data_IF_124199983800
#
_entry.id   IF_124199983800
#
_cell.length_a   1.000
_cell.length_b   1.000
_cell.length_c   1.000
_cell.angle_alpha   90.00
_cell.angle_beta   90.00
_cell.angle_gamma   90.00
#
_symmetry.space_group_name_H-M   'P 1'
#
loop_
_entity.id
_entity.type
_entity.pdbx_description
1 polymer ?
#
# COMPACT_ATOMS: atom_id res chain seq x y z
N UNK A 1 -13.05 4.25 21.90
CA UNK A 1 -14.07 4.39 20.37
C UNK A 1 -12.76 4.96 19.32
N UNK A 2 -12.16 3.56 18.73
CA UNK A 2 -11.30 3.87 17.89
C UNK A 2 -12.47 3.31 16.70
N UNK A 3 -13.35 4.37 16.08
CA UNK A 3 -13.74 3.34 14.80
C UNK A 3 -13.08 3.17 13.84
N UNK A 4 -13.25 1.89 13.02
CA UNK A 4 -12.17 1.51 11.94
C UNK A 4 -12.21 2.32 10.59
N UNK A 5 -12.32 3.32 10.36
CA UNK A 5 -12.26 4.71 9.64
C UNK A 5 -11.33 4.74 8.85
N UNK A 6 -10.28 4.89 10.01
CA UNK A 6 -9.10 5.39 9.88
C UNK A 6 -8.49 3.95 8.26
N UNK A 7 -8.38 2.89 8.86
CA UNK A 7 -7.97 2.04 8.09
C UNK A 7 -8.80 1.50 6.96
N UNK A 8 -10.47 1.64 6.77
CA UNK A 8 -10.75 1.62 5.82
C UNK A 8 -11.11 2.70 4.63
N UNK A 9 -10.13 4.36 5.29
CA UNK A 9 -10.08 5.50 4.69
C UNK A 9 -9.12 5.31 4.13
N UNK A 10 -7.56 4.70 4.75
CA UNK A 10 -6.38 4.66 4.02
C UNK A 10 -6.83 3.42 2.85
N UNK A 11 -7.30 2.09 3.24
CA UNK A 11 -7.37 1.00 1.93
C UNK A 11 -8.06 1.77 0.73
N UNK A 12 -9.43 2.59 1.02
CA UNK A 12 -10.36 2.47 -0.13
C UNK A 12 -9.63 3.85 -0.44
N UNK A 13 -8.69 4.86 -0.14
CA UNK A 13 -7.95 6.12 -0.40
C UNK A 13 -6.90 5.82 -1.48
N UNK A 14 -6.05 4.82 -0.71
CA UNK A 14 -4.79 4.43 -1.67
C UNK A 14 -4.86 3.43 -3.16
N UNK A 15 -6.06 2.53 -2.55
CA UNK A 15 -6.43 1.61 -4.11
C UNK A 15 -7.24 2.43 -4.88
N UNK A 16 -7.90 3.55 -4.97
CA UNK A 16 -8.62 4.49 -5.63
C UNK A 16 -7.15 5.06 -6.20
N UNK A 17 -6.40 5.75 -5.56
CA UNK A 17 -5.02 6.20 -5.89
C UNK A 17 -4.68 5.63 -6.91
N UNK A 18 -3.76 4.46 -6.50
CA UNK A 18 -3.45 3.06 -7.34
C UNK A 18 -4.18 2.87 -8.81
N UNK A 19 -5.43 3.40 -8.76
CA UNK A 19 -6.22 2.98 -10.10
C UNK A 19 -6.34 4.60 -11.23
N UNK A 20 -5.44 4.98 -10.80
CA UNK A 20 -5.16 6.66 -11.75
C UNK A 20 -4.46 6.17 -12.44
N UNK A 21 -4.51 6.79 -13.34
CA UNK A 21 -3.26 6.76 -14.97
C UNK A 21 -2.44 7.49 -14.05
N UNK A 22 -0.88 6.78 -14.64
CA UNK A 22 -0.03 7.71 -14.28
C UNK A 22 0.48 7.25 -12.83
N UNK A 23 -0.26 7.27 -11.51
CA UNK A 23 0.17 6.38 -10.11
C UNK A 23 0.76 5.18 -10.17
N UNK A 24 1.78 5.28 -9.58
CA UNK A 24 2.62 4.08 -9.51
C UNK A 24 3.39 3.05 -8.48
N UNK A 25 2.86 4.39 -6.89
CA UNK A 25 3.31 4.73 -6.15
C UNK A 25 2.41 5.40 -5.07
N UNK A 26 2.32 5.25 -3.75
CA UNK A 26 1.57 5.85 -2.79
C UNK A 26 2.92 5.79 -1.78
N UNK A 27 3.24 7.05 -0.63
CA UNK A 27 3.97 6.79 0.00
C UNK A 27 3.12 7.70 1.23
N UNK A 28 3.89 7.19 2.57
CA UNK A 28 3.23 7.94 3.19
C UNK A 28 4.65 8.33 4.22
N UNK A 29 4.83 9.31 4.73
CA UNK A 29 6.35 9.84 5.24
C UNK A 29 5.55 10.67 5.90
N UNK A 30 6.50 10.36 7.31
CA UNK A 30 7.00 11.06 8.33
C UNK A 30 6.05 10.66 9.47
N UNK A 31 5.82 9.19 9.58
CA UNK A 31 4.29 8.87 10.60
C UNK A 31 5.35 8.53 11.74
N UNK A 32 4.89 9.53 12.58
CA UNK A 32 5.32 8.91 14.31
C UNK A 32 5.01 7.10 14.79
N UNK A 33 6.73 7.04 15.08
CA UNK A 33 7.03 5.29 15.01
C UNK A 33 5.72 4.26 16.24
N UNK A 34 5.43 5.90 17.15
CA UNK A 34 4.68 5.35 18.42
C UNK A 34 3.29 5.71 18.04
N UNK A 35 2.68 5.89 17.01
CA UNK A 35 1.75 6.10 16.65
C UNK A 35 0.91 4.54 15.84
N UNK A 36 0.61 3.78 16.73
CA UNK A 36 0.39 2.30 16.59
C UNK A 36 -0.74 2.32 15.87
N UNK A 37 -1.91 3.05 16.26
CA UNK A 37 -2.95 2.89 15.43
C UNK A 37 -2.63 2.97 13.84
N UNK A 38 -2.28 4.55 13.39
CA UNK A 38 -2.29 4.30 11.69
C UNK A 38 -0.90 3.66 11.26
N UNK A 39 0.21 3.38 12.37
CA UNK A 39 1.27 2.33 11.47
C UNK A 39 0.20 0.58 11.12
N UNK A 40 -0.76 0.81 11.71
CA UNK A 40 -1.76 -0.64 12.01
C UNK A 40 -2.61 -0.54 10.68
N UNK A 41 -3.11 0.51 10.96
CA UNK A 41 -4.31 0.86 9.33
C UNK A 41 -3.42 1.30 8.24
N UNK A 42 -2.12 1.26 8.36
CA UNK A 42 -0.91 1.82 6.92
C UNK A 42 -0.84 -0.04 6.45
N UNK A 43 -0.66 -0.37 7.52
CA UNK A 43 0.06 -1.90 7.12
C UNK A 43 -0.92 -3.33 6.95
N UNK A 44 -2.20 -2.93 7.36
CA UNK A 44 -3.16 -3.61 7.03
C UNK A 44 -3.72 -3.38 5.24
N UNK A 45 -4.06 -2.10 5.50
CA UNK A 45 -4.13 -1.34 3.73
C UNK A 45 -3.03 -1.90 2.62
N UNK A 46 -1.68 -2.76 3.37
CA UNK A 46 -0.69 -3.34 2.54
C UNK A 46 0.38 -2.71 2.26
N UNK A 47 0.57 -1.14 2.96
CA UNK A 47 1.76 -0.45 2.53
C UNK A 47 3.27 -1.70 3.62
N UNK A 48 4.73 -1.41 3.11
CA UNK A 48 5.43 -2.00 3.46
C UNK A 48 6.53 -0.54 3.91
N UNK A 49 6.69 -0.76 5.52
CA UNK A 49 7.93 0.10 5.86
C UNK A 49 9.41 -0.28 5.18
N UNK A 50 10.06 1.24 4.78
CA UNK A 50 10.83 1.33 4.22
C UNK A 50 11.52 2.26 4.91
N UNK A 51 11.70 3.02 5.90
CA UNK A 51 12.62 3.75 6.70
C UNK A 51 11.86 4.39 8.19
N UNK A 52 12.72 3.91 8.85
CA UNK A 52 12.59 4.55 10.19
C UNK A 52 13.61 5.49 10.53
N UNK A 53 13.77 6.66 11.16
CA UNK A 53 14.48 7.44 11.17
C UNK A 53 14.28 8.47 12.49
N UNK A 54 14.66 8.83 13.90
CA UNK A 54 14.21 9.49 14.87
C UNK A 54 12.89 9.80 15.07
N UNK A 55 12.32 8.65 15.15
CA UNK A 55 11.19 8.55 16.02
C UNK A 55 9.91 8.39 15.11
N UNK A 56 10.10 8.56 13.05
CA UNK A 56 9.49 8.73 12.51
C UNK A 56 9.61 7.32 11.66
N UNK A 57 8.65 7.46 10.59
CA UNK A 57 8.74 6.22 10.00
C UNK A 57 7.77 6.28 8.85
N UNK A 58 8.62 5.63 7.35
CA UNK A 58 8.28 6.07 5.84
C UNK A 58 8.04 4.37 5.21
N UNK A 59 6.85 4.40 4.94
CA UNK A 59 5.74 3.97 4.15
C UNK A 59 5.45 4.32 3.12
N UNK A 60 5.93 2.71 1.97
CA UNK A 60 4.97 2.88 0.82
C UNK A 60 4.09 1.55 0.00
N UNK A 61 3.30 1.79 -0.61
CA UNK A 61 2.17 0.91 -1.66
C UNK A 61 2.50 1.20 -3.02
N UNK A 62 3.10 0.17 -3.65
CA UNK A 62 2.97 0.10 -5.15
C UNK A 62 2.16 -0.69 -5.87
N UNK A 63 1.62 -0.75 -7.35
CA UNK A 63 1.14 -1.52 -7.95
C UNK A 63 1.89 -3.15 -7.76
N UNK A 64 1.73 -3.63 -6.78
CA UNK A 64 2.05 -5.19 -7.59
C UNK A 64 1.93 -5.75 -9.26
N UNK A 65 2.99 -5.39 -9.94
CA UNK A 65 3.22 -6.53 -11.39
C UNK A 65 2.89 -7.42 -11.25
N UNK A 66 2.19 -7.99 -10.64
CA UNK A 66 1.38 -9.45 -10.79
C UNK A 66 1.70 -10.22 -12.34
N UNK A 67 2.65 -10.68 -12.52
CA UNK A 67 3.60 -11.53 -13.68
C UNK A 67 2.83 -12.64 -13.67
N UNK A 68 1.48 -12.31 -14.49
CA UNK A 68 1.15 -14.01 -14.84
C UNK A 68 0.93 -13.82 -16.43
N UNK A 69 2.76 -13.65 -16.82
CA UNK A 69 2.42 -14.28 -18.38
C UNK A 69 3.57 -16.12 -17.93
N UNK A 70 1.80 -16.74 -18.43
CA UNK A 70 2.81 -17.99 -19.13
C UNK A 70 1.26 -18.99 -18.98
N UNK A 71 1.62 -19.51 -20.63
CA UNK A 71 0.76 -21.02 -20.81
C UNK A 71 -0.74 -19.98 -21.76
N UNK A 72 -0.45 -19.52 -23.18
CA UNK A 72 -0.81 -19.79 -24.45
C UNK A 72 0.14 -20.28 -25.56
N UNK A 73 -0.03 -21.40 -25.04
CA UNK A 73 0.47 -22.67 -25.42
C UNK A 73 -0.66 -23.71 -26.56
N UNK A 74 -0.93 -22.75 -27.86
CA UNK A 74 -2.18 -23.29 -28.76
C UNK A 74 -0.87 -23.12 -29.91
N UNK A 75 -0.29 -24.44 -30.30
CA UNK A 75 0.32 -24.80 -31.40
C UNK A 75 -1.13 -25.70 -31.83
N UNK A 76 -1.70 -25.32 -32.90
CA UNK A 76 -2.24 -26.40 -33.61
C UNK A 76 -1.66 -26.30 -34.96
N UNK A 77 -0.83 -27.50 -35.10
CA UNK A 77 -1.18 -28.28 -36.71
C UNK A 77 -0.41 -29.61 -36.64
#
# INVERSE_FOLDING_TARGET
MNAGYGTELVEGLSQWLLRQPGIRRVVAREVLADNTPSRRALERAGFKLERSDGGRVWYSLAISSGFRDGALGGDVR
#
